data_IF_874617380461
#
_entry.id   IF_874617380461
#
_cell.length_a   1.000
_cell.length_b   1.000
_cell.length_c   1.000
_cell.angle_alpha   90.00
_cell.angle_beta   90.00
_cell.angle_gamma   90.00
#
_symmetry.space_group_name_H-M   'P 1'
#
loop_
_entity.id
_entity.type
_entity.pdbx_description
1 polymer ?
#
# COMPACT_ATOMS: atom_id res chain seq x y z
N UNK A 1 -6.99 0.89 -0.38
CA UNK A 1 -5.48 1.31 -0.01
C UNK A 1 -4.92 0.97 1.42
N UNK A 2 -5.47 2.11 2.36
CA UNK A 2 -5.17 2.75 3.46
C UNK A 2 -5.24 1.42 4.50
N UNK A 3 -6.36 0.54 4.41
CA UNK A 3 -6.74 -0.54 5.12
C UNK A 3 -5.90 -1.61 4.73
N UNK A 4 -5.86 -2.09 3.52
CA UNK A 4 -4.65 -3.40 3.17
C UNK A 4 -3.10 -2.63 3.83
N UNK A 5 -2.58 -1.61 3.31
CA UNK A 5 -1.71 -0.94 3.94
C UNK A 5 -1.17 -1.36 5.83
N UNK A 6 -2.64 -0.50 6.62
CA UNK A 6 -2.24 -0.96 7.46
C UNK A 6 -2.37 -2.12 8.12
N UNK A 7 -3.15 -3.11 7.65
CA UNK A 7 -3.49 -4.47 7.99
C UNK A 7 -1.53 -5.15 7.52
N UNK A 8 -1.14 -4.51 6.58
CA UNK A 8 0.41 -5.47 6.14
C UNK A 8 1.01 -4.73 7.11
N UNK A 9 1.51 -3.86 7.21
CA UNK A 9 2.41 -2.81 7.99
C UNK A 9 1.88 -3.35 9.65
N UNK A 10 0.90 -3.15 10.20
CA UNK A 10 1.08 -3.10 11.71
C UNK A 10 1.29 -4.78 12.24
N UNK A 11 0.32 -5.92 11.26
CA UNK A 11 1.02 -7.18 11.33
C UNK A 11 2.25 -7.42 10.94
N UNK A 12 3.44 -6.80 10.48
CA UNK A 12 4.41 -7.37 9.71
C UNK A 12 4.15 -8.34 8.81
N UNK A 13 3.50 -8.23 8.19
CA UNK A 13 3.44 -9.58 7.05
C UNK A 13 4.27 -9.57 5.85
N UNK A 14 4.50 -10.24 5.62
CA UNK A 14 5.74 -11.11 4.88
C UNK A 14 4.40 -11.15 3.34
N UNK A 15 4.80 -10.67 2.22
CA UNK A 15 4.30 -10.38 1.14
C UNK A 15 4.90 -10.87 -0.13
N UNK A 16 4.09 -11.28 -1.24
CA UNK A 16 5.20 -11.33 -2.56
C UNK A 16 5.43 -10.15 -3.01
N UNK A 17 6.38 -10.49 -4.02
CA UNK A 17 6.70 -9.72 -4.80
C UNK A 17 6.16 -9.59 -6.28
N UNK A 18 5.32 -8.49 -6.97
CA UNK A 18 5.00 -8.64 -8.12
C UNK A 18 5.41 -7.94 -9.03
N UNK A 19 5.58 -9.20 -9.87
CA UNK A 19 6.47 -9.47 -11.01
C UNK A 19 6.40 -8.34 -12.03
N UNK A 20 7.53 -7.55 -12.51
CA UNK A 20 7.02 -6.43 -13.27
C UNK A 20 7.09 -6.64 -14.32
N UNK A 21 7.55 -7.76 -14.81
CA UNK A 21 8.03 -7.89 -16.14
C UNK A 21 6.45 -8.31 -16.97
N UNK A 22 5.49 -8.55 -16.17
CA UNK A 22 4.06 -8.77 -16.48
C UNK A 22 3.90 -7.58 -17.28
N UNK A 23 4.24 -6.48 -16.65
CA UNK A 23 3.33 -5.18 -17.02
C UNK A 23 4.41 -4.84 -18.31
N UNK A 24 3.54 -5.28 -19.72
CA UNK A 24 4.29 -4.58 -20.67
C UNK A 24 4.43 -2.97 -21.08
N UNK A 25 4.56 -2.24 -20.03
CA UNK A 25 4.98 -1.02 -19.79
C UNK A 25 6.41 -0.55 -19.80
N UNK A 26 6.66 0.77 -20.81
CA UNK A 26 7.55 1.19 -21.03
C UNK A 26 7.91 2.55 -19.92
N UNK A 27 6.68 2.80 -18.64
CA UNK A 27 7.61 3.51 -17.88
C UNK A 27 8.20 2.77 -16.89
N UNK A 28 7.52 1.18 -16.39
CA UNK A 28 7.45 0.52 -14.79
C UNK A 28 9.26 0.06 -15.61
N UNK A 29 9.52 0.13 -17.01
CA UNK A 29 10.56 -0.14 -16.84
C UNK A 29 11.58 0.63 -16.87
N UNK A 30 11.55 2.22 -17.54
CA UNK A 30 12.38 3.63 -17.18
C UNK A 30 12.49 3.98 -15.88
N UNK A 31 11.38 3.78 -15.24
CA UNK A 31 11.87 3.78 -13.77
C UNK A 31 12.65 2.99 -12.71
N UNK A 32 12.41 1.78 -13.08
CA UNK A 32 13.25 0.41 -12.44
C UNK A 32 14.74 0.81 -13.12
N UNK A 33 15.14 1.36 -14.52
CA UNK A 33 16.63 1.41 -14.59
C UNK A 33 16.96 3.36 -14.17
N UNK A 34 16.31 3.81 -14.18
CA UNK A 34 16.71 4.96 -13.38
C UNK A 34 17.10 5.11 -11.76
N UNK A 35 15.93 3.99 -11.54
CA UNK A 35 16.17 3.79 -9.79
C UNK A 35 17.81 2.99 -9.87
N UNK A 36 17.79 2.26 -10.58
CA UNK A 36 18.94 1.30 -10.60
C UNK A 36 20.59 1.60 -10.59
N UNK A 37 20.06 2.44 -11.96
CA UNK A 37 21.27 3.41 -11.93
C UNK A 37 22.09 4.27 -11.06
N UNK A 38 20.74 4.83 -10.17
CA UNK A 38 20.91 5.82 -9.37
C UNK A 38 21.36 5.10 -8.12
N UNK A 39 21.72 3.54 -7.67
CA UNK A 39 22.64 2.35 -7.10
C UNK A 39 20.45 2.85 -5.99
N UNK A 40 19.68 2.34 -6.44
CA UNK A 40 18.45 2.37 -5.60
C UNK A 40 17.89 0.75 -5.55
N UNK A 41 17.31 0.17 -5.12
CA UNK A 41 16.95 -1.04 -5.19
C UNK A 41 15.39 -0.57 -5.14
N UNK A 42 14.19 -1.01 -6.05
CA UNK A 42 12.90 -0.89 -6.62
C UNK A 42 12.54 -2.69 -6.24
N UNK A 43 11.78 -3.01 -5.40
CA UNK A 43 10.65 -4.22 -5.24
C UNK A 43 9.33 -3.49 -5.52
N UNK A 44 8.17 -3.95 -5.63
CA UNK A 44 6.35 -3.82 -5.14
C UNK A 44 6.16 -5.29 -3.84
N UNK A 45 5.53 -5.12 -3.31
CA UNK A 45 4.77 -5.63 -2.70
C UNK A 45 3.09 -6.09 -2.67
N UNK A 46 2.67 -7.23 -3.09
CA UNK A 46 1.21 -7.27 -3.26
C UNK A 46 0.81 -7.49 -1.74
N UNK A 47 0.11 -6.40 -1.34
CA UNK A 47 -0.16 -6.51 -0.17
C UNK A 47 -2.03 -6.59 0.14
N UNK A 48 -2.86 -6.81 -1.01
CA UNK A 48 -4.13 -7.49 -1.44
C UNK A 48 -4.96 -7.97 -0.04
N UNK A 49 -6.03 -7.16 0.28
CA UNK A 49 -6.82 -7.87 1.34
C UNK A 49 -7.95 -8.87 0.90
N UNK A 50 -8.31 -9.04 1.83
CA UNK A 50 -9.51 -9.99 1.69
C UNK A 50 -10.99 -9.62 0.89
N UNK A 51 -10.53 -8.11 0.21
CA UNK A 51 -11.22 -7.51 -0.54
C UNK A 51 -10.89 -7.65 -2.18
N UNK A 52 -10.02 -8.26 -2.10
CA UNK A 52 -9.73 -8.29 -3.53
C UNK A 52 -9.28 -7.53 -4.54
N UNK A 53 -9.22 -6.17 -4.12
CA UNK A 53 -9.01 -4.88 -5.13
C UNK A 53 -7.81 -5.08 -4.59
N UNK A 54 -6.58 -5.30 -6.04
CA UNK A 54 -5.22 -4.99 -5.84
C UNK A 54 -4.90 -3.75 -5.05
N UNK A 55 -3.86 -3.87 -4.59
CA UNK A 55 -3.41 -2.60 -3.17
C UNK A 55 -1.76 -3.32 -3.12
N UNK A 56 -1.01 -2.46 -4.12
CA UNK A 56 0.53 -2.50 -3.97
C UNK A 56 1.53 -1.54 -2.94
N UNK A 57 2.30 -1.84 -2.46
CA UNK A 57 3.02 -0.89 -2.04
C UNK A 57 4.48 -1.55 -2.61
N UNK A 58 5.31 -0.23 -3.28
CA UNK A 58 6.71 -0.05 -4.18
C UNK A 58 7.32 0.49 -2.67
N UNK A 59 8.28 -0.31 -2.82
CA UNK A 59 9.56 -0.19 -1.58
C UNK A 59 11.04 -0.11 -2.40
N UNK A 60 11.35 1.70 -2.21
CA UNK A 60 12.71 2.04 -2.78
C UNK A 60 13.52 1.88 -1.59
N UNK A 61 14.70 1.26 -1.73
CA UNK A 61 15.82 0.82 -0.65
C UNK A 61 17.61 1.59 -1.28
N UNK A 62 18.20 2.01 -0.68
CA UNK A 62 19.41 2.92 -0.76
C UNK A 62 20.30 3.20 0.54
N UNK A 63 21.37 2.91 -0.14
CA UNK A 63 22.67 2.95 1.06
C UNK A 63 23.24 4.37 0.67
N UNK A 64 22.91 5.18 1.70
CA UNK A 64 24.16 6.30 1.34
C UNK A 64 25.05 6.91 2.75
N UNK A 65 26.48 7.28 2.51
CA UNK A 65 27.12 7.37 3.64
C UNK A 65 27.36 6.07 4.70
N UNK A 66 27.28 4.80 4.23
CA UNK A 66 27.03 3.76 4.93
C UNK A 66 25.72 3.85 6.09
N UNK A 67 24.67 4.38 5.47
CA UNK A 67 23.22 4.26 6.11
C UNK A 67 22.35 3.88 5.57
N UNK A 68 21.74 3.06 5.69
CA UNK A 68 19.93 2.24 5.00
C UNK A 68 19.17 2.96 5.20
N UNK A 69 18.59 3.46 3.44
CA UNK A 69 17.48 4.50 3.78
C UNK A 69 16.38 3.65 2.74
N UNK A 70 15.22 4.29 2.73
CA UNK A 70 13.88 3.49 2.38
C UNK A 70 13.12 4.29 2.40
N UNK A 71 12.15 4.49 1.23
CA UNK A 71 11.03 4.81 0.52
C UNK A 71 9.81 4.09 0.47
N UNK A 72 8.76 4.48 0.33
CA UNK A 72 7.20 3.94 0.02
C UNK A 72 6.84 4.56 -0.88
N UNK A 73 5.98 4.12 -1.86
CA UNK A 73 4.75 4.31 -2.15
C UNK A 73 3.25 3.56 -2.30
N UNK A 74 2.34 4.00 -2.62
CA UNK A 74 1.08 2.86 -2.48
C UNK A 74 0.30 2.83 -3.33
N UNK A 75 -0.81 1.88 -3.60
CA UNK A 75 -1.85 1.90 -4.96
C UNK A 75 -2.79 0.98 -4.93
N UNK A 76 -3.80 1.73 -4.78
CA UNK A 76 -4.78 0.63 -5.19
C UNK A 76 -6.04 0.82 -6.45
N UNK A 77 -6.16 -0.16 -7.53
CA UNK A 77 -7.31 0.06 -8.08
C UNK A 77 -7.43 -1.37 -8.63
N UNK A 78 -8.63 -1.43 -9.26
CA UNK A 78 -8.67 -2.57 -10.27
C UNK A 78 -8.33 -3.33 -11.21
N UNK A 79 -7.89 -2.03 -11.90
CA UNK A 79 -6.75 -2.85 -13.33
C UNK A 79 -4.96 -2.78 -12.45
N UNK A 80 -5.04 -3.79 -12.12
CA UNK A 80 -2.85 -3.94 -11.75
C UNK A 80 -2.31 -3.26 -12.09
N UNK A 81 -2.27 -2.97 -13.40
CA UNK A 81 -1.21 -1.87 -13.99
C UNK A 81 -1.51 -0.36 -13.36
N UNK A 82 -2.24 -0.15 -13.55
CA UNK A 82 -3.14 1.34 -12.86
C UNK A 82 -2.85 1.52 -11.24
N UNK A 83 -2.71 0.12 -10.22
CA UNK A 83 -2.57 0.09 -8.81
C UNK A 83 -1.13 0.35 -9.08
N UNK A 84 -0.25 -0.58 -9.81
CA UNK A 84 1.42 -0.47 -9.95
C UNK A 84 1.96 0.54 -10.24
N UNK A 85 1.32 1.49 -11.23
CA UNK A 85 1.73 2.92 -11.71
C UNK A 85 1.33 3.74 -10.42
N UNK A 86 0.16 3.51 -9.43
CA UNK A 86 0.07 4.39 -8.45
C UNK A 86 1.29 4.43 -7.40
N UNK A 87 1.47 3.28 -6.94
CA UNK A 87 1.87 2.70 -6.25
C UNK A 87 3.88 3.19 -6.85
N UNK A 88 4.01 3.32 -7.76
CA UNK A 88 5.23 3.37 -7.97
C UNK A 88 5.72 5.40 -8.66
N UNK A 89 4.34 5.90 -8.77
CA UNK A 89 4.17 7.58 -8.97
C UNK A 89 4.14 7.92 -7.68
N UNK A 90 3.23 7.55 -6.58
CA UNK A 90 3.33 7.90 -4.98
C UNK A 90 4.63 8.40 -4.96
N UNK A 91 5.53 7.09 -4.54
CA UNK A 91 7.09 6.43 -4.13
C UNK A 91 7.88 7.98 -4.90
N UNK A 92 7.61 8.47 -6.42
CA UNK A 92 8.21 8.90 -6.53
C UNK A 92 8.03 10.47 -6.21
N UNK A 93 7.08 10.67 -5.65
CA UNK A 93 6.40 12.23 -5.47
C UNK A 93 6.74 11.59 -3.81
N UNK A 94 7.11 11.08 -3.45
CA UNK A 94 8.05 11.15 -1.89
C UNK A 94 9.32 11.45 -1.91
N UNK A 95 9.80 11.32 -3.03
CA UNK A 95 11.12 10.90 -3.02
C UNK A 95 11.61 12.90 -3.22
N UNK A 96 10.87 13.05 -4.51
CA UNK A 96 10.89 14.31 -5.05
C UNK A 96 10.88 15.07 -3.70
N UNK A 97 9.66 15.11 -2.66
CA UNK A 97 9.40 16.07 -1.51
C UNK A 97 10.66 16.24 -0.61
N UNK A 98 11.00 14.54 -0.50
CA UNK A 98 12.24 14.69 0.76
C UNK A 98 13.89 15.10 -0.06
N UNK A 99 13.73 15.45 -1.46
CA UNK A 99 14.63 16.29 -1.86
C UNK A 99 14.89 17.71 -1.69
N UNK A 100 13.26 17.89 -2.36
CA UNK A 100 13.05 19.20 -2.35
C UNK A 100 13.32 20.26 -1.01
N UNK A 101 12.93 19.67 0.25
CA UNK A 101 12.68 20.16 1.31
C UNK A 101 14.13 20.15 2.00
N UNK A 102 15.30 20.54 0.80
CA UNK A 102 16.64 20.99 1.24
C UNK A 102 16.92 20.13 2.22
N UNK A 103 16.81 18.71 2.45
CA UNK A 103 17.34 17.59 2.91
C UNK A 103 17.87 16.34 1.92
N UNK A 104 18.85 15.64 2.27
CA UNK A 104 19.57 14.66 1.66
C UNK A 104 18.11 13.71 0.76
N UNK A 105 17.03 13.75 1.01
CA UNK A 105 15.87 12.73 1.06
C UNK A 105 16.51 11.56 1.48
N UNK A 106 17.46 11.63 2.79
CA UNK A 106 17.37 10.08 3.17
C UNK A 106 16.37 9.90 4.07
N UNK A 107 16.05 8.77 4.05
CA UNK A 107 15.06 8.16 5.68
C UNK A 107 15.46 7.04 5.76
N UNK A 108 16.61 7.03 6.71
CA UNK A 108 17.82 6.28 7.78
C UNK A 108 16.93 5.70 9.21
N UNK A 109 15.85 5.92 9.30
CA UNK A 109 15.26 5.46 10.38
C UNK A 109 13.25 5.32 9.97
N UNK A 110 12.57 4.09 10.72
CA UNK A 110 11.25 3.98 10.56
C UNK A 110 10.52 5.17 11.29
N UNK A 111 10.87 5.03 12.96
CA UNK A 111 10.49 5.34 14.14
C UNK A 111 10.84 6.63 14.45
N UNK A 112 11.70 6.98 13.39
CA UNK A 112 12.73 8.17 13.72
C UNK A 112 13.43 8.46 14.74
N UNK A 113 13.86 7.05 15.34
CA UNK A 113 14.96 7.34 16.03
C UNK A 113 16.10 6.17 16.28
N UNK A 114 15.30 4.84 15.44
CA UNK A 114 16.21 4.01 15.29
C UNK A 114 16.86 3.74 14.19
N UNK A 115 18.44 3.73 13.88
CA UNK A 115 18.77 3.41 12.30
C UNK A 115 18.18 2.31 11.78
N UNK A 116 17.73 2.59 10.83
CA UNK A 116 17.41 1.66 9.53
C UNK A 116 18.35 0.56 9.15
N UNK A 117 18.33 -0.72 9.69
CA UNK A 117 18.47 -2.43 9.17
C UNK A 117 17.47 -3.23 8.46
N UNK A 118 17.44 -3.16 7.37
CA UNK A 118 16.33 -3.98 6.69
C UNK A 118 16.66 -5.27 6.90
N UNK A 119 17.24 -5.88 7.43
CA UNK A 119 17.45 -7.17 8.00
C UNK A 119 16.40 -7.05 9.62
N UNK A 120 15.99 -6.28 10.10
CA UNK A 120 15.36 -6.11 11.23
C UNK A 120 13.86 -5.89 10.76
N UNK A 121 13.43 -5.93 9.70
CA UNK A 121 12.42 -5.55 9.33
C UNK A 121 12.05 -6.78 7.83
N UNK A 122 12.43 -7.78 8.23
CA UNK A 122 11.78 -8.94 7.02
C UNK A 122 10.48 -8.82 6.20
N UNK A 123 9.58 -8.44 6.74
CA UNK A 123 8.05 -7.81 6.20
C UNK A 123 8.26 -6.90 5.00
N UNK A 124 9.26 -6.27 5.03
CA UNK A 124 9.52 -5.15 3.54
C UNK A 124 10.40 -5.80 2.75
N UNK A 125 10.88 -7.14 2.72
CA UNK A 125 11.49 -7.60 1.79
C UNK A 125 10.53 -8.64 1.38
N UNK A 126 10.24 -9.16 -0.04
CA UNK A 126 9.71 -10.42 -0.42
C UNK A 126 9.79 -11.51 -0.01
N UNK A 127 8.87 -12.44 0.46
CA UNK A 127 8.65 -13.57 0.79
C UNK A 127 9.14 -14.40 -0.50
N UNK A 128 10.16 -15.27 0.46
CA UNK A 128 10.72 -16.35 -0.82
C UNK A 128 9.47 -17.01 -1.46
N UNK A 129 8.24 -17.83 -0.54
CA UNK A 129 7.36 -17.96 -1.08
C UNK A 129 6.13 -17.11 -1.46
N UNK A 130 5.54 -17.12 -3.11
CA UNK A 130 4.65 -16.79 -3.64
C UNK A 130 3.48 -17.08 -2.47
N UNK A 131 2.73 -16.35 -1.73
CA UNK A 131 1.17 -15.91 -1.53
C UNK A 131 0.68 -15.57 -2.20
N UNK A 132 -0.83 -16.46 -2.65
CA UNK A 132 -1.28 -16.48 -3.56
C UNK A 132 -2.43 -15.18 -3.45
N UNK A 133 -2.33 -13.84 -3.98
CA UNK A 133 -3.44 -13.14 -3.78
C UNK A 133 -4.71 -13.44 -4.10
N UNK A 134 -5.78 -12.91 -2.84
CA UNK A 134 -7.22 -12.80 -3.22
C UNK A 134 -7.40 -12.87 -4.24
N UNK A 135 -8.59 -13.58 -5.03
CA UNK A 135 -8.92 -13.20 -6.21
C UNK A 135 -10.23 -12.60 -5.74
N UNK A 136 -10.37 -11.25 -6.80
CA UNK A 136 -11.81 -10.39 -6.83
C UNK A 136 -13.15 -11.51 -7.03
N UNK A 137 -13.84 -11.41 -6.20
CA UNK A 137 -14.98 -12.06 -6.45
C UNK A 137 -16.18 -11.30 -7.78
N UNK A 138 -15.82 -10.27 -8.53
CA UNK A 138 -16.69 -9.92 -9.16
C UNK A 138 -15.64 -9.74 -10.21
N UNK A 139 -16.54 -9.29 -11.33
CA UNK A 139 -16.00 -9.27 -12.81
C UNK A 139 -16.14 -7.45 -12.50
N UNK A 140 -15.12 -6.67 -12.70
CA UNK A 140 -15.06 -5.32 -12.72
C UNK A 140 -14.87 -4.49 -13.96
N UNK A 141 -16.06 -3.85 -15.27
CA UNK A 141 -15.42 -3.36 -16.40
C UNK A 141 -14.18 -1.74 -15.81
N UNK A 142 -13.33 -2.26 -16.33
CA UNK A 142 -12.80 -1.21 -16.11
C UNK A 142 -12.82 0.09 -16.77
N UNK A 143 -13.63 0.57 -17.99
CA UNK A 143 -13.90 1.75 -18.77
C UNK A 143 -14.56 2.56 -18.40
N UNK A 144 -15.49 1.72 -17.56
CA UNK A 144 -16.54 2.74 -16.57
C UNK A 144 -16.31 2.96 -15.41
N UNK A 145 -16.12 4.42 -15.28
CA UNK A 145 -15.91 5.10 -13.74
C UNK A 145 -17.26 4.64 -12.81
N UNK A 146 -18.59 4.95 -13.40
CA UNK A 146 -19.58 4.42 -12.80
C UNK A 146 -20.01 2.71 -12.04
N UNK A 147 -19.45 2.12 -12.63
CA UNK A 147 -19.66 0.57 -12.86
C UNK A 147 -18.99 0.32 -11.48
N UNK A 148 -17.24 0.67 -11.58
CA UNK A 148 -16.43 0.52 -10.81
C UNK A 148 -16.56 0.98 -9.01
N UNK A 149 -17.47 2.07 -9.45
CA UNK A 149 -18.06 2.34 -8.26
C UNK A 149 -19.23 1.86 -7.47
N UNK A 150 -19.66 1.29 -8.63
CA UNK A 150 -20.62 0.38 -7.99
C UNK A 150 -20.35 -1.35 -7.54
N UNK A 151 -19.27 -1.64 -8.20
CA UNK A 151 -18.41 -2.90 -7.69
C UNK A 151 -17.75 -2.50 -6.19
N UNK A 152 -16.92 -1.36 -5.95
CA UNK A 152 -16.75 -0.93 -4.35
C UNK A 152 -17.91 -0.83 -3.57
N UNK A 153 -18.85 -0.73 -3.97
CA UNK A 153 -20.34 -0.24 -3.07
C UNK A 153 -20.65 -2.29 -2.70
N UNK A 154 -20.61 -3.19 -3.56
CA UNK A 154 -20.86 -4.60 -3.79
C UNK A 154 -20.01 -4.94 -2.92
N UNK A 155 -18.86 -5.14 -3.51
CA UNK A 155 -17.64 -5.25 -2.47
C UNK A 155 -17.57 -5.11 -0.78
N UNK A 156 -17.72 -4.17 -0.43
CA UNK A 156 -18.31 -3.38 0.88
C UNK A 156 -19.15 -4.31 1.23
N UNK A 157 -20.56 -4.31 0.78
CA UNK A 157 -21.69 -4.76 0.95
C UNK A 157 -21.62 -6.55 1.15
N UNK A 158 -20.55 -7.23 0.49
CA UNK A 158 -20.38 -8.76 0.76
C UNK A 158 -19.50 -9.10 1.63
N UNK A 159 -18.59 -7.67 2.09
CA UNK A 159 -17.56 -7.80 3.35
C UNK A 159 -18.61 -7.52 4.51
N UNK A 160 -19.99 -7.10 4.29
CA UNK A 160 -20.36 -6.43 5.40
C UNK A 160 -20.61 -5.37 6.28
N UNK A 161 -20.02 -3.95 5.09
CA UNK A 161 -19.73 -2.58 5.56
C UNK A 161 -20.58 -1.91 4.84
N UNK A 162 -21.00 -0.67 5.12
CA UNK A 162 -21.61 0.21 5.08
C UNK A 162 -20.70 0.90 3.90
N UNK A 163 -21.34 1.76 3.06
CA UNK A 163 -20.52 2.42 1.71
C UNK A 163 -21.69 3.84 1.96
N UNK A 164 -21.04 4.63 2.54
CA UNK A 164 -21.20 5.81 2.83
C UNK A 164 -20.28 6.89 1.83
N UNK A 165 -21.40 7.96 1.45
CA UNK A 165 -20.82 8.67 0.80
C UNK A 165 -21.06 10.24 1.53
N UNK A 166 -20.49 11.07 1.15
CA UNK A 166 -20.63 12.95 1.52
C UNK A 166 -20.15 13.49 0.55
N UNK A 167 -21.04 14.01 0.02
CA UNK A 167 -20.98 15.18 -1.10
C UNK A 167 -20.49 16.54 -0.86
N UNK A 168 -19.24 16.75 -0.90
CA UNK A 168 -18.64 17.98 -0.14
C UNK A 168 -18.60 18.89 -1.49
N UNK A 169 -19.01 18.99 -2.58
CA UNK A 169 -19.05 19.71 -3.81
C UNK A 169 -19.29 21.50 -3.31
N UNK A 170 -18.59 22.59 -3.44
CA UNK A 170 -18.95 23.57 -3.21
C UNK A 170 -19.03 24.37 -4.02
N UNK A 171 -20.85 25.13 -3.79
CA UNK A 171 -21.13 25.83 -5.33
C UNK A 171 -20.31 26.53 -5.71
N UNK A 172 -19.87 27.64 -4.89
CA UNK A 172 -18.43 28.29 -5.55
C UNK A 172 -17.31 28.12 -6.23
N UNK A 173 -17.06 26.75 -5.91
CA UNK A 173 -16.08 26.14 -7.13
C UNK A 173 -16.11 25.44 -7.89
N UNK A 174 -17.55 24.31 -7.77
CA UNK A 174 -17.87 23.72 -8.77
C UNK A 174 -17.32 22.51 -9.05
N UNK A 175 -15.91 22.34 -8.77
CA UNK A 175 -15.06 21.12 -8.94
C UNK A 175 -15.72 19.93 -7.90
N UNK A 176 -16.29 18.41 -8.20
CA UNK A 176 -17.10 17.46 -7.60
C UNK A 176 -16.23 17.31 -6.43
N UNK A 177 -16.29 17.08 -5.15
CA UNK A 177 -15.60 16.86 -3.81
C UNK A 177 -16.26 15.75 -3.22
N UNK A 178 -15.69 14.57 -2.93
CA UNK A 178 -16.68 13.23 -2.10
C UNK A 178 -15.55 13.11 -1.11
N UNK A 179 -16.48 12.58 -0.05
CA UNK A 179 -15.87 11.69 1.12
C UNK A 179 -16.44 10.28 1.42
N UNK A 180 -15.78 9.34 0.59
CA UNK A 180 -16.21 8.32 1.03
C UNK A 180 -16.05 7.57 2.28
N UNK A 181 -17.06 6.75 3.01
CA UNK A 181 -16.53 6.42 4.36
C UNK A 181 -17.49 4.77 4.43
N UNK A 182 -16.50 4.12 4.71
CA UNK A 182 -16.56 2.63 4.82
C UNK A 182 -16.45 2.08 6.19
N UNK A 183 -17.49 2.32 7.36
CA UNK A 183 -17.27 1.72 8.56
C UNK A 183 -16.65 0.41 8.54
N UNK A 184 -15.29 0.23 9.32
CA UNK A 184 -14.44 -1.10 10.04
C UNK A 184 -13.54 -1.36 8.69
N UNK A 185 -13.47 -0.80 7.78
CA UNK A 185 -12.23 0.03 7.10
C UNK A 185 -10.78 0.20 8.08
N UNK A 186 -9.59 0.10 7.89
CA UNK A 186 -8.32 0.91 8.72
C UNK A 186 -8.09 1.76 8.14
N UNK A 187 -7.90 2.49 8.88
CA UNK A 187 -6.53 3.72 8.33
C UNK A 187 -5.43 3.22 8.80
N UNK A 188 -4.31 3.86 8.17
CA UNK A 188 -2.67 3.91 9.00
C UNK A 188 -2.54 4.32 9.57
N UNK A 189 -3.33 4.91 10.25
CA UNK A 189 -2.61 5.48 11.55
C UNK A 189 -3.20 4.29 12.90
N UNK A 190 -2.29 4.80 13.82
CA UNK A 190 -2.39 3.84 15.38
C UNK A 190 -3.32 4.11 15.79
N UNK A 191 -4.89 3.08 15.12
CA UNK A 191 -6.07 3.02 15.55
C UNK A 191 -6.41 1.35 15.96
N UNK A 192 -5.63 0.94 16.91
CA UNK A 192 -5.63 -0.23 17.13
C UNK A 192 -7.10 -1.27 17.74
N UNK A 193 -8.20 -0.74 17.41
CA UNK A 193 -9.28 -1.22 18.00
C UNK A 193 -9.74 -2.24 17.33
N UNK A 194 -10.46 -3.38 18.19
CA UNK A 194 -10.46 -5.03 17.32
C UNK A 194 -11.38 -4.45 16.39
N UNK A 195 -11.37 -5.97 15.32
CA UNK A 195 -12.09 -5.95 13.84
C UNK A 195 -10.54 -6.24 13.18
N UNK A 196 -10.95 -5.60 11.46
CA UNK A 196 -10.37 -6.21 10.60
C UNK A 196 -8.74 -6.26 10.68
N UNK A 197 -8.19 -5.43 11.51
CA UNK A 197 -6.46 -5.31 11.37
C UNK A 197 -6.23 -6.71 11.89
N UNK A 198 -6.98 -7.18 12.85
CA UNK A 198 -6.47 -8.32 13.45
C UNK A 198 -7.45 -9.71 12.77
N UNK A 199 -8.40 -9.74 12.05
CA UNK A 199 -8.63 -10.88 11.88
C UNK A 199 -8.47 -10.93 10.11
N UNK A 200 -8.25 -9.95 9.53
CA UNK A 200 -8.02 -10.26 8.63
C UNK A 200 -7.14 -10.89 7.80
N UNK A 201 -5.54 -11.52 8.80
CA UNK A 201 -4.17 -11.79 8.34
C UNK A 201 -4.47 -12.84 8.48
N UNK A 202 -5.45 -13.46 9.68
CA UNK A 202 -6.28 -15.35 9.97
C UNK A 202 -6.68 -15.31 8.91
N UNK A 203 -7.70 -14.88 8.16
CA UNK A 203 -8.98 -15.26 7.02
C UNK A 203 -8.21 -15.24 5.95
N UNK A 204 -6.47 -15.09 5.98
CA UNK A 204 -6.14 -15.16 4.52
C UNK A 204 -5.37 -15.99 4.76
N UNK A 205 -4.65 -16.55 6.03
CA UNK A 205 -4.10 -17.28 6.49
C UNK A 205 -2.04 -17.27 6.17
N UNK A 206 -2.31 -15.62 6.63
CA UNK A 206 -1.18 -14.81 6.82
C UNK A 206 -0.75 -15.05 8.09
N UNK A 207 -1.28 -15.44 9.57
CA UNK A 207 -0.71 -15.56 10.83
C UNK A 207 -2.11 -17.31 11.10
N UNK A 208 -1.64 -17.71 11.55
CA UNK A 208 -2.50 -18.87 12.31
C UNK A 208 -3.50 -18.22 13.73
N UNK A 209 -2.77 -17.02 14.01
CA UNK A 209 -3.48 -16.40 15.42
C UNK A 209 -3.69 -15.14 14.92
N UNK A 210 -4.39 -13.93 15.62
CA UNK A 210 -4.05 -12.57 15.59
C UNK A 210 -3.24 -12.24 16.58
N UNK A 211 -2.27 -11.42 16.48
CA UNK A 211 -1.89 -10.67 16.77
C UNK A 211 -2.35 -9.72 17.96
N UNK A 212 -1.72 -9.77 19.32
CA UNK A 212 -2.34 -8.99 20.08
C UNK A 212 -1.68 -7.48 20.17
N UNK A 213 -2.31 -6.37 20.07
CA UNK A 213 -1.83 -5.12 19.89
C UNK A 213 -0.43 -4.56 20.56
N UNK A 214 -0.16 -5.33 21.68
CA UNK A 214 1.10 -5.03 22.10
C UNK A 214 2.23 -5.45 21.08
N UNK A 215 2.12 -6.36 20.38
CA UNK A 215 2.84 -7.20 19.05
C UNK A 215 3.05 -6.58 17.79
N UNK A 216 1.88 -5.75 18.15
CA UNK A 216 1.79 -4.41 16.49
C UNK A 216 2.92 -3.79 16.09
N UNK A 217 3.24 -3.50 15.06
CA UNK A 217 4.03 -2.43 14.90
C UNK A 217 3.58 -0.76 15.38
N UNK A 218 4.29 -0.46 16.26
CA UNK A 218 4.17 0.82 17.32
C UNK A 218 4.84 2.17 16.62
N UNK A 219 5.03 2.11 15.24
CA UNK A 219 5.38 3.29 14.50
C UNK A 219 4.43 3.61 13.34
N UNK A 220 4.50 4.55 12.90
CA UNK A 220 3.09 4.78 11.73
C UNK A 220 4.16 4.58 10.66
N UNK A 221 3.51 4.24 9.59
CA UNK A 221 3.89 3.95 7.72
C UNK A 221 4.54 5.03 7.60
N UNK A 222 5.69 5.36 6.91
CA UNK A 222 5.99 6.31 6.08
C UNK A 222 5.10 6.52 5.23
N UNK A 223 4.81 8.00 4.60
CA UNK A 223 3.94 8.48 3.92
C UNK A 223 4.11 10.29 4.22
#
# INVERSE_FOLDING_TARGET
ERDAYAIWWYNRLRRSEVDLGEFDDSYIRDIKTQFTDAGRRLWVLDVTSDLGVPAYVAIMHWINDGQENIEFGSGAHFDRRIALLRSLTELSQFLSIGLMGGGSGDKSSLDGITPLRLENYPFLVPANRPTVAPELSITVPLDNARDQVNACVEIARRAGYDFLVLDQTRPDVEVPVARVIVPGLRHFYRRFGPGRLYDVPVKLGLLDRPLPESELTPFLPHT
#
